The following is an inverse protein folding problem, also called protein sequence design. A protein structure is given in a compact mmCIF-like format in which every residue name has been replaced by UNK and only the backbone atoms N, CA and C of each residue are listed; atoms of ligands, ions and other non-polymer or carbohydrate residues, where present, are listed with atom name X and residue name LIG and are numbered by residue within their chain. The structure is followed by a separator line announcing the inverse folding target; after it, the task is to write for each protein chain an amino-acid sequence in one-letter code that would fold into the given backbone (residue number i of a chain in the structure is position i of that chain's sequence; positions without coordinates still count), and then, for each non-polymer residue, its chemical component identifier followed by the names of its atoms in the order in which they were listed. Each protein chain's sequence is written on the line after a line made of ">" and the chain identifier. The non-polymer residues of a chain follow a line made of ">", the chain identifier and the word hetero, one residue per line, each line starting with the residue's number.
data_IF_532919662432
#
_entry.id   IF_532919662432
#
_cell.length_a   1.000
_cell.length_b   1.000
_cell.length_c   1.000
_cell.angle_alpha   90.00
_cell.angle_beta   90.00
_cell.angle_gamma   90.00
#
_symmetry.space_group_name_H-M   'P 1'
#
loop_
_entity.id
_entity.type
_entity.pdbx_description
1 polymer ?
#
# COMPACT_ATOMS: atom_id res chain seq x y z
N UNK A 1 26.89 -23.43 1.26
CA UNK A 1 26.52 -23.28 2.70
C UNK A 1 26.77 -21.90 3.33
N UNK A 2 27.49 -21.19 2.28
CA UNK A 2 27.03 -19.11 2.59
C UNK A 2 26.32 -18.74 1.95
N UNK A 3 25.46 -19.25 1.17
CA UNK A 3 23.93 -18.89 0.63
C UNK A 3 22.43 -19.40 1.50
N UNK A 4 22.78 -20.37 1.92
CA UNK A 4 21.54 -20.95 3.31
C UNK A 4 21.73 -19.56 4.25
N UNK A 5 23.10 -18.94 4.81
CA UNK A 5 23.25 -18.52 5.70
C UNK A 5 22.33 -17.26 5.64
N UNK A 6 22.70 -16.55 4.39
CA UNK A 6 22.05 -14.94 3.48
C UNK A 6 20.53 -15.10 3.51
N UNK A 7 20.22 -16.45 3.14
CA UNK A 7 18.73 -16.02 2.80
C UNK A 7 17.59 -16.30 4.27
N UNK A 8 18.65 -16.85 5.04
CA UNK A 8 17.94 -16.95 6.55
C UNK A 8 17.80 -15.71 7.15
N UNK A 9 18.96 -15.31 7.16
CA UNK A 9 19.18 -13.92 7.89
C UNK A 9 18.32 -12.68 6.77
N UNK A 10 17.92 -12.67 5.79
CA UNK A 10 16.83 -11.77 4.95
C UNK A 10 15.26 -12.29 5.29
N UNK A 11 15.45 -13.50 5.73
CA UNK A 11 13.94 -14.04 6.05
C UNK A 11 14.02 -13.22 7.46
N UNK A 12 14.61 -13.88 8.20
CA UNK A 12 14.30 -13.15 9.70
C UNK A 12 14.12 -11.63 10.09
N UNK A 13 15.17 -10.67 9.27
CA UNK A 13 15.27 -9.42 9.02
C UNK A 13 13.95 -9.22 8.24
N UNK A 14 13.04 -9.69 7.25
CA UNK A 14 11.84 -9.50 6.73
C UNK A 14 10.17 -9.91 7.98
N UNK A 15 10.80 -10.79 8.45
CA UNK A 15 10.02 -11.90 9.60
C UNK A 15 9.91 -10.36 10.87
N UNK A 16 11.18 -9.52 11.54
CA UNK A 16 11.13 -8.67 12.50
C UNK A 16 10.76 -7.59 11.65
N UNK A 17 10.78 -7.07 10.80
CA UNK A 17 9.94 -6.15 10.15
C UNK A 17 8.33 -6.00 10.29
N UNK A 18 7.84 -7.06 9.97
CA UNK A 18 6.65 -7.20 9.42
C UNK A 18 6.20 -7.83 11.07
N UNK A 19 6.60 -8.05 12.02
CA UNK A 19 6.46 -8.23 13.59
C UNK A 19 6.23 -6.87 14.02
N UNK A 20 7.36 -5.94 13.53
CA UNK A 20 7.36 -4.57 14.36
C UNK A 20 6.22 -3.47 13.94
N UNK A 21 5.69 -4.09 12.34
CA UNK A 21 4.85 -3.53 11.56
C UNK A 21 3.28 -3.68 12.47
N UNK A 22 3.24 -5.33 12.92
CA UNK A 22 2.14 -5.54 13.22
C UNK A 22 1.44 -5.47 14.81
N UNK A 23 2.75 -5.10 15.51
CA UNK A 23 2.51 -4.42 16.79
C UNK A 23 2.39 -2.66 17.02
N UNK A 24 2.78 -1.85 15.81
CA UNK A 24 2.59 -0.85 15.37
C UNK A 24 1.43 -0.58 15.01
N UNK A 25 0.56 -1.40 14.09
CA UNK A 25 -1.04 -1.55 13.87
C UNK A 25 -1.96 -1.61 14.89
N UNK A 26 -1.45 -2.46 15.97
CA UNK A 26 -2.27 -2.53 17.34
C UNK A 26 -2.54 -0.98 18.03
N UNK A 27 -1.55 -0.24 18.22
CA UNK A 27 -1.82 0.91 18.89
C UNK A 27 -2.19 2.05 18.03
N UNK A 28 -2.31 2.12 16.40
CA UNK A 28 -2.47 2.94 15.99
C UNK A 28 -3.94 2.51 15.51
N UNK A 29 -4.43 1.62 15.28
CA UNK A 29 -5.98 1.47 15.27
C UNK A 29 -6.82 1.46 16.41
N UNK A 30 -6.17 1.97 17.54
CA UNK A 30 -6.71 1.89 18.86
C UNK A 30 -6.87 3.80 18.97
N UNK A 31 -6.54 4.63 18.22
CA UNK A 31 -6.33 6.10 18.21
C UNK A 31 -7.32 6.53 16.80
N UNK A 32 -7.07 5.13 15.77
CA UNK A 32 -7.67 6.00 14.87
C UNK A 32 -8.87 4.92 14.20
N UNK A 33 -9.80 5.45 12.97
CA UNK A 33 -10.88 4.69 12.33
C UNK A 33 -10.15 3.88 11.37
N UNK A 34 -9.93 2.40 10.98
CA UNK A 34 -9.41 1.64 9.95
C UNK A 34 -9.47 2.63 8.42
N UNK A 35 -10.43 3.03 8.32
CA UNK A 35 -10.84 3.41 6.94
C UNK A 35 -9.78 4.77 7.04
N UNK A 36 -9.67 5.68 8.06
CA UNK A 36 -8.90 6.57 8.23
C UNK A 36 -7.04 6.60 7.63
N UNK A 37 -6.63 5.55 8.60
CA UNK A 37 -5.66 5.10 8.53
C UNK A 37 -5.33 4.71 6.99
N UNK A 38 -6.47 3.82 6.23
CA UNK A 38 -6.22 3.55 4.84
C UNK A 38 -6.05 4.84 4.27
N UNK A 39 -6.78 5.44 4.22
CA UNK A 39 -6.74 7.13 3.63
C UNK A 39 -5.44 7.49 3.71
N UNK A 40 -4.91 7.94 4.99
CA UNK A 40 -3.77 8.49 5.29
C UNK A 40 -2.66 8.17 4.95
N UNK A 41 -2.43 6.48 4.94
CA UNK A 41 -1.31 5.69 4.05
C UNK A 41 -1.14 5.59 2.58
N UNK A 42 -2.75 5.64 2.05
CA UNK A 42 -2.55 5.80 0.34
C UNK A 42 -1.92 7.33 0.39
N UNK A 43 -2.79 8.46 0.69
CA UNK A 43 -2.03 9.92 0.59
C UNK A 43 -0.74 10.20 0.82
N UNK A 44 -0.24 9.35 1.47
CA UNK A 44 1.06 9.29 2.00
C UNK A 44 2.23 8.71 1.26
N UNK A 45 1.89 7.50 0.36
CA UNK A 45 2.38 7.16 -0.58
C UNK A 45 2.26 7.71 -1.82
N UNK A 46 1.35 8.39 -2.01
CA UNK A 46 1.00 9.12 -3.39
C UNK A 46 2.03 10.56 -2.90
N UNK A 47 2.15 11.29 -2.30
CA UNK A 47 3.12 11.83 -1.96
C UNK A 47 4.29 11.09 -1.99
N UNK A 48 4.73 10.53 -1.29
CA UNK A 48 6.36 10.21 -1.66
C UNK A 48 6.66 9.84 -2.65
N UNK A 49 5.94 9.53 -3.77
CA UNK A 49 6.45 9.19 -4.92
C UNK A 49 6.31 10.75 -5.57
N UNK A 50 5.97 11.31 -5.46
CA UNK A 50 6.07 13.03 -6.21
C UNK A 50 7.31 12.98 -5.20
N UNK A 51 7.74 12.88 -4.09
CA UNK A 51 9.13 13.37 -3.72
C UNK A 51 10.63 12.77 -4.08
N UNK A 52 9.72 11.60 -4.71
CA UNK A 52 11.00 10.17 -5.06
C UNK A 52 11.43 11.13 -6.38
N UNK A 53 10.60 11.87 -7.24
CA UNK A 53 11.02 12.06 -8.42
C UNK A 53 11.63 13.20 -8.59
N UNK A 54 11.46 14.30 -7.39
CA UNK A 54 12.38 15.14 -6.84
C UNK A 54 14.16 15.13 -6.14
N UNK A 55 13.86 14.36 -6.28
CA UNK A 55 14.94 13.90 -4.90
C UNK A 55 16.01 13.49 -6.41
N UNK A 56 17.30 14.24 -6.81
CA UNK A 56 18.11 13.90 -6.88
C UNK A 56 19.43 12.63 -6.81
N UNK A 57 18.92 12.58 -5.49
CA UNK A 57 20.05 11.08 -4.60
C UNK A 57 19.35 10.16 -4.61
N UNK A 58 20.14 9.39 -5.14
CA UNK A 58 19.82 7.64 -5.55
C UNK A 58 19.48 7.05 -3.08
N UNK A 59 20.27 7.58 -2.78
CA UNK A 59 20.23 7.21 -1.05
C UNK A 59 18.90 7.68 -0.68
N UNK A 60 18.68 9.16 -1.13
CA UNK A 60 17.30 9.84 -0.70
C UNK A 60 15.96 8.90 -1.22
N UNK A 61 16.68 8.47 -2.62
CA UNK A 61 15.30 7.76 -3.46
C UNK A 61 15.02 6.24 -2.12
N UNK A 62 16.57 5.92 -2.17
CA UNK A 62 16.29 4.79 -1.25
C UNK A 62 15.06 4.52 0.05
N UNK A 63 15.47 5.67 1.23
CA UNK A 63 14.83 6.29 2.43
C UNK A 63 13.49 6.51 2.05
N UNK A 64 13.21 7.39 0.61
CA UNK A 64 11.44 7.57 0.34
C UNK A 64 10.57 6.01 -0.26
N UNK A 65 11.12 4.98 -0.62
CA UNK A 65 11.25 4.11 -1.43
C UNK A 65 10.66 3.07 -0.12
N UNK A 66 12.18 2.84 0.78
CA UNK A 66 11.70 1.83 2.03
C UNK A 66 9.94 2.81 2.62
N UNK A 67 10.10 3.82 3.45
CA UNK A 67 8.84 4.69 3.86
C UNK A 67 7.64 4.39 2.91
N UNK A 68 7.88 4.71 1.78
CA UNK A 68 6.54 3.92 1.35
C UNK A 68 6.17 2.58 1.36
N UNK A 69 7.48 1.48 1.39
CA UNK A 69 7.02 0.52 1.53
C UNK A 69 6.11 0.40 3.07
N UNK A 70 6.61 0.64 4.23
CA UNK A 70 6.66 0.48 5.20
C UNK A 70 4.62 0.96 5.45
N UNK A 71 4.56 2.38 4.54
CA UNK A 71 3.09 2.51 4.49
C UNK A 71 2.38 1.69 3.66
N UNK A 72 3.11 1.11 2.97
CA UNK A 72 1.94 -0.05 1.97
C UNK A 72 1.81 -1.51 2.66
N UNK A 73 3.04 -1.44 3.50
CA UNK A 73 2.18 -2.70 4.08
C UNK A 73 1.20 -2.88 5.45
N UNK A 74 0.90 -1.69 5.62
CA UNK A 74 -0.19 -1.67 6.68
C UNK A 74 -1.16 -1.50 5.74
N UNK A 75 -1.57 -0.81 4.79
CA UNK A 75 -2.76 -1.08 3.50
C UNK A 75 -3.36 -2.74 3.24
N UNK A 76 -2.75 -3.59 2.97
CA UNK A 76 -3.29 -4.67 2.45
C UNK A 76 -3.41 -5.55 4.10
N UNK A 77 -3.07 -5.63 5.14
CA UNK A 77 -3.89 -6.82 6.49
C UNK A 77 -5.39 -5.39 6.72
N UNK A 78 -5.16 -4.13 6.95
CA UNK A 78 -6.35 -3.26 7.30
C UNK A 78 -7.58 -3.55 6.22
N UNK A 79 -6.89 -3.59 4.63
CA UNK A 79 -8.30 -3.78 3.87
C UNK A 79 -9.00 -5.06 4.08
N UNK A 80 -7.85 -6.20 4.27
CA UNK A 80 -8.64 -7.31 4.35
C UNK A 80 -9.35 -7.40 5.84
N UNK A 81 -8.58 -7.21 6.83
CA UNK A 81 -9.98 -6.82 7.90
C UNK A 81 -11.21 -6.28 7.69
N UNK A 82 -11.21 -4.86 7.42
CA UNK A 82 -12.12 -4.18 6.57
C UNK A 82 -13.20 -5.17 5.24
N UNK A 83 -12.42 -5.58 4.80
CA UNK A 83 -13.57 -7.06 3.91
C UNK A 83 -13.80 -7.82 4.71
N UNK A 84 -13.24 -8.51 5.90
CA UNK A 84 -13.80 -9.94 6.80
C UNK A 84 -14.79 -9.41 7.63
N UNK A 85 -14.93 -7.57 8.29
CA UNK A 85 -15.99 -6.98 8.83
C UNK A 85 -17.16 -6.71 7.85
N UNK A 86 -16.92 -6.55 6.84
CA UNK A 86 -18.15 -6.30 5.95
C UNK A 86 -18.78 -7.32 4.88
N UNK A 87 -18.57 -8.43 4.99
CA UNK A 87 -18.84 -9.25 4.22
C UNK A 87 -19.02 -10.58 4.91
N UNK A 88 -20.48 -11.16 4.54
CA UNK A 88 -20.36 -12.32 5.89
C UNK A 88 -20.03 -13.49 5.36
N UNK A 89 -19.77 -14.20 6.17
CA UNK A 89 -18.12 -15.50 5.83
C UNK A 89 -18.64 -16.68 4.96
N UNK A 90 -19.86 -16.65 4.63
CA UNK A 90 -20.07 -17.69 3.37
C UNK A 90 -19.70 -17.01 1.86
N UNK A 91 -19.57 -15.76 2.10
CA UNK A 91 -19.20 -15.25 0.53
C UNK A 91 -17.65 -14.54 0.53
N UNK A 92 -17.41 -14.65 2.00
CA UNK A 92 -15.86 -14.03 1.83
C UNK A 92 -14.64 -14.75 0.95
N UNK A 93 -14.56 -16.03 0.66
CA UNK A 93 -14.07 -17.18 -0.14
C UNK A 93 -14.21 -16.15 -1.73
N UNK A 94 -15.44 -16.02 -2.28
CA UNK A 94 -15.45 -15.46 -3.26
C UNK A 94 -14.86 -14.07 -3.11
N UNK A 95 -15.13 -13.21 -2.45
CA UNK A 95 -14.58 -11.87 -2.14
C UNK A 95 -13.01 -11.84 -2.39
N UNK A 96 -12.51 -12.53 -1.43
CA UNK A 96 -11.01 -12.30 -1.68
C UNK A 96 -10.48 -12.86 -2.63
N UNK A 97 -11.30 -14.04 -3.34
CA UNK A 97 -10.47 -14.63 -5.02
C UNK A 97 -10.82 -13.76 -5.78
N UNK A 98 -11.81 -12.39 -6.01
CA UNK A 98 -12.05 -11.59 -6.94
C UNK A 98 -10.87 -10.35 -6.52
N UNK A 99 -10.70 -10.31 -5.36
CA UNK A 99 -9.97 -8.83 -4.83
C UNK A 99 -8.28 -9.76 -5.47
N UNK A 100 -7.79 -11.08 -4.81
CA UNK A 100 -6.89 -11.64 -5.49
C UNK A 100 -6.68 -11.48 -6.85
N UNK A 101 -7.65 -11.90 -7.39
CA UNK A 101 -7.26 -11.81 -8.88
C UNK A 101 -7.55 -10.26 -9.62
N UNK A 102 -7.92 -9.59 -9.13
CA UNK A 102 -7.40 -8.05 -9.44
C UNK A 102 -6.15 -7.40 -8.95
N UNK A 103 -5.83 -7.84 -7.92
CA UNK A 103 -4.35 -7.49 -7.88
C UNK A 103 -3.32 -8.42 -8.58
N UNK A 104 -3.33 -9.63 -8.93
CA UNK A 104 -2.46 -10.77 -9.93
C UNK A 104 -3.16 -9.51 -11.40
N UNK A 105 -3.82 -9.52 -11.53
CA UNK A 105 -3.88 -8.76 -12.71
C UNK A 105 -3.10 -7.38 -12.85
N UNK A 106 -3.23 -6.59 -11.85
CA UNK A 106 -1.80 -5.24 -11.22
C UNK A 106 -0.76 -6.05 -11.60
N UNK A 107 -0.64 -6.60 -10.87
CA UNK A 107 1.14 -7.12 -11.04
C UNK A 107 1.74 -7.37 -11.95
N UNK A 108 0.72 -7.99 -13.13
CA UNK A 108 1.36 -8.20 -14.21
C UNK A 108 0.87 -6.85 -15.00
N UNK A 109 0.29 -6.00 -15.13
CA UNK A 109 -0.05 -5.22 -15.97
C UNK A 109 0.42 -3.59 -15.52
N UNK A 110 0.90 -3.60 -14.08
CA UNK A 110 1.52 -2.49 -14.21
C UNK A 110 3.18 -2.22 -14.61
N UNK A 111 3.83 -2.94 -14.38
CA UNK A 111 5.49 -3.23 -14.88
C UNK A 111 5.16 -2.86 -16.69
N UNK A 112 4.60 -3.51 -17.08
CA UNK A 112 4.08 -3.11 -18.68
C UNK A 112 3.71 -1.97 -19.16
N UNK A 113 2.42 -1.22 -18.52
CA UNK A 113 2.01 -0.42 -18.43
C UNK A 113 3.27 1.18 -18.10
N UNK A 114 3.84 0.87 -16.61
CA UNK A 114 5.04 1.51 -16.28
C UNK A 114 6.12 1.62 -17.33
N UNK A 115 6.13 0.64 -17.83
CA UNK A 115 7.41 0.61 -18.96
C UNK A 115 7.08 1.34 -20.44
N UNK A 116 6.02 1.32 -20.69
CA UNK A 116 5.33 1.80 -21.94
C UNK A 116 5.14 3.02 -21.73
N UNK A 117 4.77 3.95 -20.65
CA UNK A 117 4.90 5.39 -20.12
C UNK A 117 6.30 6.00 -20.09
N UNK A 118 7.09 5.11 -19.66
CA UNK A 118 8.39 5.32 -19.38
C UNK A 118 9.33 5.49 -20.69
N UNK A 119 8.61 4.51 -21.92
CA UNK A 119 9.31 5.01 -22.83
C UNK A 119 8.90 6.28 -23.71
N UNK A 120 7.60 6.54 -23.96
CA UNK A 120 6.64 7.16 -24.61
C UNK A 120 7.11 8.77 -24.01
N UNK A 121 6.69 8.85 -22.60
CA UNK A 121 6.88 10.30 -21.80
C UNK A 121 8.00 10.24 -20.79
N UNK A 122 9.03 9.62 -20.60
CA UNK A 122 10.49 9.47 -19.94
C UNK A 122 10.04 8.88 -18.48
N UNK A 123 10.80 9.11 -17.92
CA UNK A 123 10.67 8.30 -16.30
C UNK A 123 9.88 8.93 -15.28
N UNK A 124 10.07 10.35 -15.45
CA UNK A 124 9.15 11.39 -14.84
C UNK A 124 7.96 10.80 -14.48
N UNK A 125 7.39 10.87 -15.71
CA UNK A 125 5.70 10.77 -15.97
C UNK A 125 5.39 8.59 -15.36
N UNK A 126 6.38 7.90 -15.24
CA UNK A 126 5.70 6.84 -14.21
C UNK A 126 5.26 7.49 -12.66
N UNK A 127 6.24 7.85 -12.06
CA UNK A 127 6.22 8.95 -10.72
C UNK A 127 5.04 9.74 -10.44
N UNK A 128 4.59 10.24 -11.70
CA UNK A 128 3.53 11.54 -11.50
C UNK A 128 2.06 10.65 -11.45
N UNK A 129 2.11 9.03 -12.84
CA UNK A 129 1.20 8.74 -13.06
C UNK A 129 0.79 7.55 -11.94
N UNK A 130 1.86 7.12 -11.20
CA UNK A 130 1.60 6.45 -10.03
C UNK A 130 1.44 7.24 -8.85
N UNK A 131 1.58 8.38 -8.55
CA UNK A 131 0.94 9.27 -7.88
C UNK A 131 -0.32 9.50 -7.65
N UNK A 132 -0.86 9.89 -9.56
CA UNK A 132 -2.28 10.10 -9.76
C UNK A 132 -3.47 8.99 -9.18
N UNK A 133 -2.78 7.71 -9.41
CA UNK A 133 -3.78 7.02 -9.19
C UNK A 133 -3.86 6.17 -7.54
N UNK A 134 -2.55 6.72 -6.93
CA UNK A 134 -3.21 6.71 -5.27
C UNK A 134 -3.42 7.65 -4.89
N UNK A 135 -4.01 8.99 -5.53
CA UNK A 135 -4.53 10.24 -4.99
C UNK A 135 -5.87 9.62 -5.53
N UNK A 136 -6.00 9.42 -6.11
CA UNK A 136 -7.30 8.80 -6.95
C UNK A 136 -8.05 8.09 -6.27
N UNK A 137 -7.23 6.81 -5.63
CA UNK A 137 -7.48 6.01 -5.02
C UNK A 137 -7.57 6.22 -3.75
N UNK A 138 -7.17 6.86 -2.89
CA UNK A 138 -7.82 7.77 -1.55
C UNK A 138 -8.30 9.18 -1.23
N UNK A 139 -8.69 9.50 -2.36
CA UNK A 139 -10.14 10.14 -2.86
C UNK A 139 -11.82 8.86 -2.95
N UNK A 140 -11.30 7.94 -3.31
CA UNK A 140 -12.31 7.15 -3.82
C UNK A 140 -12.69 6.20 -2.51
N UNK A 141 -11.24 5.96 -1.37
CA UNK A 141 -11.66 5.83 -0.19
C UNK A 141 -12.07 6.74 0.54
N UNK A 142 -11.72 7.80 0.79
CA UNK A 142 -12.33 8.84 1.55
C UNK A 142 -13.75 9.09 1.19
N UNK A 143 -14.23 9.41 0.14
CA UNK A 143 -15.69 9.24 -0.08
C UNK A 143 -16.71 8.79 0.32
N UNK A 144 -16.18 6.96 0.38
CA UNK A 144 -16.83 5.70 0.51
C UNK A 144 -17.00 5.07 1.81
N UNK A 145 -15.40 5.46 2.85
CA UNK A 145 -15.41 4.75 4.03
C UNK A 145 -15.25 5.67 5.31
N UNK A 146 -14.55 7.05 4.60
CA UNK A 146 -14.45 8.06 5.45
C UNK A 146 -15.27 8.81 6.25
N UNK A 147 -16.18 9.29 4.99
CA UNK A 147 -17.29 10.24 5.19
C UNK A 147 -18.47 9.14 6.13
N UNK A 148 -18.76 8.15 5.90
CA UNK A 148 -19.81 7.22 5.79
C UNK A 148 -19.97 6.58 7.59
N UNK A 149 -18.07 6.73 8.39
CA UNK A 149 -18.22 6.68 9.19
C UNK A 149 -17.55 7.55 10.38
N UNK A 150 -17.68 8.80 9.90
CA UNK A 150 -17.94 9.79 10.22
C UNK A 150 -19.36 10.20 10.94
N UNK A 151 -20.53 9.65 9.86
CA UNK A 151 -21.66 9.74 10.62
C UNK A 151 -22.49 9.32 11.25
N UNK A 152 -21.83 7.98 11.44
CA UNK A 152 -22.41 7.13 12.57
C UNK A 152 -21.75 6.84 13.76
N UNK A 153 -20.83 7.93 14.10
CA UNK A 153 -20.10 7.89 15.29
C UNK A 153 -20.95 9.26 16.00
N UNK A 154 -21.40 10.53 15.32
CA UNK A 154 -22.34 12.05 15.33
C UNK A 154 -23.61 11.68 16.28
#
# INVERSE_FOLDING_TARGET
>A
YYASRGLGDVYKRQGLFSALASISIGKITERLTMPRIVFTATWAVGTLFILQYIMPSIWGLGIFRAIAGFFMGFITPIANTLISKAVPIERRGIVFGAVSSVAMMGNVLGPVLSGMIARAFGYGAVFWSTAAIFFVAALFIYRSLVIPSESQSA
#
